data_IF_794995972776
#
_entry.id   IF_794995972776
#
_cell.length_a   1.000
_cell.length_b   1.000
_cell.length_c   1.000
_cell.angle_alpha   90.00
_cell.angle_beta   90.00
_cell.angle_gamma   90.00
#
_symmetry.space_group_name_H-M   'P 1'
#
loop_
_entity.id
_entity.type
_entity.pdbx_description
1 polymer ?
#
# COMPACT_ATOMS: atom_id res chain seq x y z
N UNK A 1 3.95 23.22 -8.92
CA UNK A 1 3.12 21.81 -8.30
C UNK A 1 2.71 22.24 -6.73
N UNK A 2 1.92 21.97 -6.62
CA UNK A 2 1.27 22.14 -5.47
C UNK A 2 1.42 21.93 -3.75
N UNK A 3 1.62 22.54 -2.61
CA UNK A 3 2.13 22.10 -2.14
C UNK A 3 0.70 20.94 -0.97
N UNK A 4 -0.37 21.00 -1.41
CA UNK A 4 -1.07 20.04 -0.92
C UNK A 4 -1.42 18.88 -1.83
N UNK A 5 -0.96 18.58 -3.07
CA UNK A 5 -0.61 16.99 -3.85
C UNK A 5 0.62 16.66 -2.91
N UNK A 6 1.77 17.57 -2.40
CA UNK A 6 2.59 16.45 -2.47
C UNK A 6 2.21 16.13 -0.47
N UNK A 7 1.27 16.83 0.03
CA UNK A 7 0.81 16.64 1.64
C UNK A 7 0.12 15.39 0.95
N UNK A 8 -1.30 15.42 0.31
CA UNK A 8 -2.09 14.32 0.08
C UNK A 8 -1.38 12.92 -0.31
N UNK A 9 -0.03 13.18 -0.95
CA UNK A 9 0.23 11.60 -2.13
C UNK A 9 1.10 11.24 -0.72
N UNK A 10 1.94 11.79 0.23
CA UNK A 10 2.73 11.81 1.32
C UNK A 10 1.44 11.05 2.88
N UNK A 11 0.55 11.81 2.69
CA UNK A 11 -0.48 11.19 3.33
C UNK A 11 -1.00 9.73 2.78
N UNK A 12 -1.54 9.62 2.11
CA UNK A 12 -1.84 8.39 1.21
C UNK A 12 -0.62 7.29 1.29
N UNK A 13 0.75 7.65 1.34
CA UNK A 13 1.55 6.36 1.55
C UNK A 13 1.58 6.20 3.04
N UNK A 14 1.33 7.34 3.85
CA UNK A 14 1.54 6.94 5.04
C UNK A 14 0.47 6.06 5.80
N UNK A 15 -0.84 6.85 5.66
CA UNK A 15 -1.59 5.81 6.28
C UNK A 15 -1.67 4.79 5.49
N UNK A 16 -1.40 4.07 3.92
CA UNK A 16 -1.20 2.80 3.51
C UNK A 16 -0.40 2.28 4.18
N UNK A 17 0.77 2.76 4.98
CA UNK A 17 1.81 1.84 6.17
C UNK A 17 1.41 1.39 7.05
N UNK A 18 0.63 2.39 7.55
CA UNK A 18 -0.08 2.52 8.86
C UNK A 18 -1.33 1.11 8.75
N UNK A 19 -1.76 1.17 7.98
CA UNK A 19 -2.76 0.13 7.62
C UNK A 19 -2.26 -1.18 7.71
N UNK A 20 -1.06 -1.47 6.59
CA UNK A 20 -0.49 -2.47 6.38
C UNK A 20 0.24 -3.36 7.82
N UNK A 21 0.99 -2.20 8.88
CA UNK A 21 1.37 -2.64 9.65
C UNK A 21 0.36 -2.74 11.29
N UNK A 22 -0.67 -2.18 11.47
CA UNK A 22 -1.32 -2.42 12.05
C UNK A 22 -2.19 -4.03 11.55
N UNK A 23 -2.07 -4.51 10.17
CA UNK A 23 -2.88 -5.72 10.01
C UNK A 23 -1.16 -6.87 10.13
N UNK A 24 -0.80 -6.52 10.57
CA UNK A 24 0.87 -7.47 10.24
C UNK A 24 0.83 -7.77 12.14
N UNK A 25 0.53 -6.34 13.02
CA UNK A 25 0.62 -6.76 14.19
C UNK A 25 -0.17 -7.63 15.02
N UNK A 26 -1.84 -7.27 14.45
CA UNK A 26 -2.62 -8.45 14.44
C UNK A 26 -2.30 -9.95 14.44
N UNK A 27 -1.59 -9.88 12.96
CA UNK A 27 -1.03 -11.28 12.68
C UNK A 27 -0.27 -11.74 13.28
N UNK A 28 0.58 -11.16 13.47
CA UNK A 28 1.98 -11.95 14.72
C UNK A 28 1.87 -12.20 15.80
N UNK A 29 0.58 -11.12 16.41
CA UNK A 29 0.11 -11.62 17.89
C UNK A 29 -1.19 -12.78 17.53
N UNK A 30 -1.81 -13.29 16.38
CA UNK A 30 -2.53 -13.78 16.57
C UNK A 30 -2.56 -15.45 15.93
N UNK A 31 -3.03 -16.59 16.19
CA UNK A 31 -2.77 -17.86 15.44
C UNK A 31 -3.84 -18.74 14.91
N UNK A 32 -3.12 -19.76 13.85
CA UNK A 32 -4.57 -20.32 13.00
C UNK A 32 -5.94 -19.20 12.31
N UNK A 33 -6.74 -19.61 11.61
CA UNK A 33 -7.62 -18.89 10.68
C UNK A 33 -7.77 -17.45 11.18
N UNK A 34 -7.48 -16.94 12.15
CA UNK A 34 -6.81 -15.55 12.57
C UNK A 34 -5.83 -14.81 11.82
N UNK A 35 -4.66 -15.64 12.30
CA UNK A 35 -3.42 -15.06 11.47
C UNK A 35 -3.35 -15.68 10.48
N UNK A 36 -4.00 -16.36 9.20
CA UNK A 36 -4.15 -16.78 7.94
C UNK A 36 -4.56 -15.48 7.30
N UNK A 37 -5.96 -15.53 7.98
CA UNK A 37 -6.38 -14.02 7.60
C UNK A 37 -6.08 -12.65 7.13
N UNK A 38 -4.92 -12.70 8.37
CA UNK A 38 -4.35 -10.74 8.59
C UNK A 38 -3.46 -11.14 7.94
N UNK A 39 -2.20 -12.34 7.44
CA UNK A 39 -1.64 -12.77 6.71
C UNK A 39 -1.57 -12.00 5.72
N UNK A 40 -2.75 -12.29 4.92
CA UNK A 40 -3.79 -12.73 3.28
C UNK A 40 -3.82 -10.86 3.43
N UNK A 41 -4.65 -10.58 4.63
CA UNK A 41 -5.12 -9.27 4.25
C UNK A 41 -4.44 -7.79 4.34
N UNK A 42 -3.01 -7.84 5.17
CA UNK A 42 -2.14 -7.07 4.54
C UNK A 42 -1.23 -6.70 3.09
N UNK A 43 -1.04 -7.90 2.35
CA UNK A 43 -0.38 -7.73 1.27
C UNK A 43 -1.87 -7.09 0.42
N UNK A 44 -2.47 -7.58 0.67
CA UNK A 44 -4.28 -7.06 -0.20
C UNK A 44 -4.19 -5.70 -0.10
N UNK A 45 -4.58 -5.41 1.12
CA UNK A 45 -4.98 -3.92 2.09
C UNK A 45 -3.83 -2.86 1.15
N UNK A 46 -2.84 -3.16 1.17
CA UNK A 46 -1.36 -2.82 0.56
C UNK A 46 -1.83 -1.82 -1.07
N UNK A 47 -1.62 -3.83 -1.57
CA UNK A 47 -2.21 -3.62 -3.15
C UNK A 47 -3.38 -2.86 -3.56
N UNK A 48 -4.48 -2.97 -2.93
CA UNK A 48 -5.56 -1.82 -3.17
C UNK A 48 -4.90 -0.30 -2.77
N UNK A 49 -4.46 -0.43 -2.54
CA UNK A 49 -4.06 1.40 -2.04
C UNK A 49 -3.07 1.78 -2.95
N UNK A 50 -2.50 1.00 -3.59
CA UNK A 50 -1.07 1.01 -4.89
C UNK A 50 -2.16 1.14 -6.10
N UNK A 51 -2.77 0.15 -6.22
CA UNK A 51 -3.57 0.97 -7.54
C UNK A 51 -4.48 1.75 -7.60
N UNK A 52 -5.22 2.47 -6.34
CA UNK A 52 -5.32 3.66 -5.98
C UNK A 52 -4.79 4.54 -6.45
N UNK A 53 -3.36 4.49 -5.84
CA UNK A 53 -1.73 5.78 -6.43
C UNK A 53 -2.11 5.76 -8.21
N UNK A 54 -1.90 4.43 -8.48
CA UNK A 54 -1.73 4.38 -9.80
C UNK A 54 -3.21 4.79 -10.83
N UNK A 55 -4.10 4.68 -10.07
CA UNK A 55 -5.16 5.61 -10.62
C UNK A 55 -5.14 7.21 -10.60
N UNK A 56 -4.98 7.45 -9.53
CA UNK A 56 -4.60 8.79 -9.13
C UNK A 56 -3.65 9.62 -10.42
N UNK A 57 -2.60 8.40 -10.42
CA UNK A 57 -1.66 9.40 -11.49
C UNK A 57 -2.00 9.49 -12.72
N UNK A 58 -3.25 8.67 -13.10
CA UNK A 58 -3.88 8.63 -13.78
C UNK A 58 -4.64 9.98 -14.62
N UNK A 59 -5.49 9.98 -13.44
CA UNK A 59 -6.46 11.38 -13.41
C UNK A 59 -5.67 12.33 -13.32
N UNK A 60 -4.51 12.57 -12.55
CA UNK A 60 -3.53 14.30 -12.41
C UNK A 60 -2.61 14.10 -14.02
N UNK A 61 -2.47 12.93 -14.64
CA UNK A 61 -1.85 12.69 -16.26
C UNK A 61 -2.67 13.69 -17.12
N UNK A 62 -3.83 13.49 -17.01
CA UNK A 62 -5.25 13.49 -17.74
C UNK A 62 -5.48 15.29 -17.57
N UNK A 63 -5.52 15.61 -16.49
CA UNK A 63 -5.40 17.13 -15.73
C UNK A 63 -4.31 18.10 -16.00
N UNK A 64 -2.88 17.20 -16.57
CA UNK A 64 -2.26 17.62 -16.66
C UNK A 64 -1.26 18.52 -15.30
N UNK A 65 -2.04 17.54 -14.25
CA UNK A 65 -1.66 18.60 -12.94
C UNK A 65 -0.65 17.13 -11.85
N UNK A 66 0.81 17.86 -11.88
CA UNK A 66 1.70 17.09 -10.99
C UNK A 66 1.92 15.30 -11.21
N UNK A 67 1.26 15.50 -11.74
CA UNK A 67 1.22 13.29 -12.14
C UNK A 67 2.45 12.73 -11.65
N UNK A 68 3.91 13.49 -11.74
CA UNK A 68 5.03 12.72 -11.09
C UNK A 68 5.16 12.30 -9.65
N UNK A 69 4.43 12.87 -8.64
CA UNK A 69 4.21 12.97 -7.94
C UNK A 69 3.86 11.49 -7.18
N UNK A 70 2.12 11.49 -7.73
CA UNK A 70 1.31 10.53 -7.78
C UNK A 70 2.00 9.04 -8.55
N UNK A 71 3.21 9.56 -9.45
CA UNK A 71 3.75 8.01 -9.96
C UNK A 71 4.98 7.77 -8.90
N UNK A 72 5.49 8.45 -8.70
CA UNK A 72 6.48 8.50 -7.29
C UNK A 72 5.82 7.74 -6.24
N UNK A 73 4.77 8.10 -5.49
CA UNK A 73 3.99 7.11 -4.96
C UNK A 73 3.60 5.63 -4.96
N UNK A 74 2.67 5.48 -6.41
CA UNK A 74 2.61 4.47 -7.08
C UNK A 74 3.75 3.87 -7.43
N UNK A 75 4.82 3.91 -8.05
CA UNK A 75 6.04 3.10 -7.59
C UNK A 75 6.22 2.41 -6.56
N UNK A 76 6.73 3.26 -5.62
CA UNK A 76 6.87 3.02 -4.36
C UNK A 76 5.98 2.19 -3.49
N UNK A 77 4.88 2.22 -3.73
CA UNK A 77 4.12 1.21 -3.19
C UNK A 77 4.04 0.33 -3.56
N UNK A 78 3.96 0.07 -5.19
CA UNK A 78 3.92 -0.89 -5.44
C UNK A 78 5.35 -2.08 -5.42
N UNK A 79 6.30 -1.50 -5.29
CA UNK A 79 7.48 -2.11 -4.88
C UNK A 79 7.10 -2.65 -3.06
N UNK A 80 6.28 -1.67 -2.42
CA UNK A 80 6.01 -2.05 -1.08
C UNK A 80 5.34 -3.13 -0.96
N UNK A 81 4.00 -3.62 -1.72
CA UNK A 81 3.05 -4.65 -1.99
C UNK A 81 4.09 -5.69 -2.78
N UNK A 82 4.89 -5.71 -3.60
CA UNK A 82 5.59 -6.47 -3.66
C UNK A 82 6.33 -7.49 -2.52
N UNK A 83 7.10 -6.45 -1.84
CA UNK A 83 7.66 -6.88 -0.38
C UNK A 83 6.80 -7.33 0.55
N UNK A 84 5.72 -6.95 0.89
CA UNK A 84 4.13 -7.39 1.35
C UNK A 84 4.02 -9.01 0.90
N UNK A 85 3.95 -9.12 -0.41
CA UNK A 85 3.57 -10.83 -0.73
C UNK A 85 4.25 -11.54 -1.00
N UNK A 86 6.18 -11.22 -0.68
CA UNK A 86 7.22 -12.36 -0.80
C UNK A 86 7.32 -12.18 0.93
N UNK A 87 6.93 -11.40 2.02
CA UNK A 87 6.96 -11.73 3.18
C UNK A 87 5.81 -12.31 3.51
N UNK A 88 4.79 -12.57 3.02
CA UNK A 88 3.49 -13.33 3.26
C UNK A 88 3.67 -14.68 3.04
N UNK A 89 3.63 -15.05 1.78
CA UNK A 89 3.83 -16.24 1.42
C UNK A 89 4.64 -17.19 2.02
N UNK A 90 5.64 -17.38 2.24
CA UNK A 90 6.63 -18.16 3.54
C UNK A 90 6.04 -18.40 4.74
N UNK A 91 5.65 -17.15 5.35
CA UNK A 91 4.95 -17.41 6.49
C UNK A 91 3.09 -18.35 6.25
N UNK A 92 2.74 -18.22 4.91
CA UNK A 92 1.46 -18.78 4.74
C UNK A 92 1.90 -20.56 4.68
N UNK A 93 2.59 -21.12 3.96
CA UNK A 93 3.32 -22.40 3.69
C UNK A 93 4.30 -23.22 4.26
N UNK A 94 5.05 -22.11 5.55
CA UNK A 94 5.58 -22.69 6.76
C UNK A 94 4.63 -23.22 8.10
#
# INVERSE_FOLDING_TARGET
MSTDQRKSAALHVGVTFAIGFVLLAIAVNTTGTVNTAFLIAGPVAVGLCTVAAMARTVLAWRANDGWQVWQGASIFLLATTVVWVFGAVPALVA
#
